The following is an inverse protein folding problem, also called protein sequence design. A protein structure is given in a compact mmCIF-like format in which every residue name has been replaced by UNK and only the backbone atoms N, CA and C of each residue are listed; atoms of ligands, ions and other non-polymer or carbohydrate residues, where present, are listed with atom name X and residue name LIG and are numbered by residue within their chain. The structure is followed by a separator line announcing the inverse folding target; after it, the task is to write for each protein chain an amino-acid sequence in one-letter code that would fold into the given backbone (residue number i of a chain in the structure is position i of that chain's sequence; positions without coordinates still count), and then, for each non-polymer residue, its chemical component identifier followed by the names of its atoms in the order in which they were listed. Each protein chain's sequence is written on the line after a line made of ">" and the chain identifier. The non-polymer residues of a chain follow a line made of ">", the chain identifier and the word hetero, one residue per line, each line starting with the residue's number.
data_IF_969431834963
#
_entry.id   IF_969431834963
#
_cell.length_a   1.000
_cell.length_b   1.000
_cell.length_c   1.000
_cell.angle_alpha   90.00
_cell.angle_beta   90.00
_cell.angle_gamma   90.00
#
_symmetry.space_group_name_H-M   'P 1'
#
loop_
_entity.id
_entity.type
_entity.pdbx_description
1 polymer ?
#
# COMPACT_ATOMS: atom_id res chain seq x y z
N UNK A 1 -44.45 8.13 11.95
CA UNK A 1 -43.57 8.67 10.59
C UNK A 1 -42.35 8.01 10.70
N UNK A 2 -41.40 6.93 10.16
CA UNK A 2 -41.19 5.87 9.84
C UNK A 2 -39.78 6.88 9.31
N UNK A 3 -38.40 7.02 10.13
CA UNK A 3 -37.32 7.26 8.98
C UNK A 3 -37.25 6.76 8.04
N UNK A 4 -36.69 7.48 6.74
CA UNK A 4 -36.00 6.35 5.86
C UNK A 4 -34.20 6.06 6.35
N UNK A 5 -33.93 4.66 5.58
CA UNK A 5 -32.79 4.44 6.42
C UNK A 5 -31.61 4.92 5.81
N UNK A 6 -30.56 4.91 6.94
CA UNK A 6 -28.72 5.57 6.39
C UNK A 6 -28.53 5.10 4.83
N UNK A 7 -28.75 5.16 3.92
CA UNK A 7 -28.19 4.87 2.47
C UNK A 7 -27.77 6.12 1.81
N UNK A 8 -27.28 7.19 2.42
CA UNK A 8 -26.91 8.30 1.63
C UNK A 8 -25.33 8.43 2.24
N UNK A 9 -24.51 7.88 2.63
CA UNK A 9 -23.37 7.94 3.09
C UNK A 9 -22.36 7.34 2.05
N UNK A 10 -22.94 6.28 1.58
CA UNK A 10 -22.06 5.70 0.60
C UNK A 10 -21.74 6.36 -0.83
N UNK A 11 -22.85 6.87 -1.15
CA UNK A 11 -22.75 7.74 -2.94
C UNK A 11 -21.98 9.09 -2.68
N UNK A 12 -21.80 9.98 -1.54
CA UNK A 12 -20.77 10.88 -1.31
C UNK A 12 -19.70 10.50 -1.51
N UNK A 13 -19.22 9.79 -1.20
CA UNK A 13 -17.66 8.90 -0.63
C UNK A 13 -17.24 8.32 -2.18
N UNK A 14 -18.02 7.44 -3.14
CA UNK A 14 -17.80 7.19 -4.43
C UNK A 14 -17.47 8.05 -5.17
N UNK A 15 -18.55 9.77 -5.45
CA UNK A 15 -18.66 10.35 -5.87
C UNK A 15 -16.97 11.18 -5.62
N UNK A 16 -16.18 11.63 -4.61
CA UNK A 16 -15.03 12.23 -4.67
C UNK A 16 -13.85 11.57 -5.01
N UNK A 17 -13.90 10.25 -4.63
CA UNK A 17 -13.27 9.10 -5.37
C UNK A 17 -12.74 9.11 -6.85
N UNK A 18 -13.80 9.51 -7.39
CA UNK A 18 -13.84 9.03 -9.17
C UNK A 18 -13.11 10.79 -9.64
N UNK A 19 -13.27 11.52 -8.90
CA UNK A 19 -12.63 12.82 -8.91
C UNK A 19 -10.98 13.07 -9.01
N UNK A 20 -10.82 12.34 -8.21
CA UNK A 20 -9.15 12.34 -7.21
C UNK A 20 -8.56 10.99 -8.14
N UNK A 21 -9.33 10.51 -8.64
CA UNK A 21 -8.21 9.45 -10.05
C UNK A 21 -8.37 9.74 -10.95
N UNK A 22 -9.07 10.87 -11.54
CA UNK A 22 -9.84 11.19 -12.94
C UNK A 22 -8.19 12.40 -12.91
N UNK A 23 -7.99 13.43 -11.75
CA UNK A 23 -7.00 13.58 -11.78
C UNK A 23 -5.59 13.44 -11.97
N UNK A 24 -5.36 12.71 -11.11
CA UNK A 24 -4.24 11.56 -10.82
C UNK A 24 -3.64 11.22 -12.48
N UNK A 25 -4.52 10.32 -12.92
CA UNK A 25 -4.22 10.25 -14.11
C UNK A 25 -3.84 11.10 -15.51
N UNK A 26 -4.46 12.08 -15.19
CA UNK A 26 -4.32 13.30 -15.95
C UNK A 26 -2.84 14.40 -15.83
N UNK A 27 -2.18 13.71 -14.44
CA UNK A 27 -1.12 14.24 -14.06
C UNK A 27 0.23 12.86 -14.43
N UNK A 28 -0.30 12.16 -14.74
CA UNK A 28 0.39 10.74 -14.87
C UNK A 28 0.86 11.13 -16.25
N UNK A 29 -0.63 11.08 -16.82
CA UNK A 29 -0.46 10.98 -18.55
C UNK A 29 0.45 12.02 -18.94
N UNK A 30 0.88 13.56 -18.45
CA UNK A 30 1.66 14.41 -18.39
C UNK A 30 3.31 14.02 -18.19
N UNK A 31 3.40 13.32 -17.62
CA UNK A 31 4.80 12.80 -16.70
C UNK A 31 5.04 11.47 -17.72
N UNK A 32 4.56 10.94 -18.37
CA UNK A 32 4.56 9.33 -18.78
C UNK A 32 4.85 9.45 -20.43
N UNK A 33 5.66 9.07 -20.84
CA UNK A 33 6.20 8.99 -22.22
C UNK A 33 4.66 8.57 -23.37
N UNK A 34 4.60 8.83 -24.24
CA UNK A 34 3.48 8.31 -24.56
C UNK A 34 3.02 7.16 -25.45
N UNK A 35 4.93 6.25 -25.32
CA UNK A 35 4.87 5.08 -25.74
C UNK A 35 3.89 4.08 -24.42
N UNK A 36 3.95 4.11 -23.51
CA UNK A 36 4.06 4.08 -21.96
C UNK A 36 2.02 4.39 -21.66
N UNK A 37 1.99 4.96 -22.19
CA UNK A 37 0.33 5.34 -22.15
C UNK A 37 -0.81 4.40 -21.94
N UNK A 38 -0.18 3.33 -22.12
CA UNK A 38 -1.28 2.16 -22.69
C UNK A 38 -1.13 1.23 -21.54
N UNK A 39 -0.27 1.66 -20.23
CA UNK A 39 0.07 1.13 -18.98
C UNK A 39 0.53 2.12 -17.77
N UNK A 40 -1.01 3.30 -17.88
CA UNK A 40 -1.00 4.24 -17.31
C UNK A 40 -1.66 3.50 -15.89
N UNK A 41 -2.44 2.49 -15.44
CA UNK A 41 -2.57 2.06 -14.56
C UNK A 41 -1.46 1.09 -13.81
N UNK A 42 -0.04 0.91 -14.40
CA UNK A 42 0.93 0.76 -13.57
C UNK A 42 1.88 1.61 -12.56
N UNK A 43 1.10 3.48 -13.29
CA UNK A 43 1.83 4.49 -12.36
C UNK A 43 0.67 4.71 -11.36
N UNK A 44 -0.82 4.12 -11.13
CA UNK A 44 -1.38 4.59 -10.29
C UNK A 44 -0.91 4.14 -8.74
N UNK A 45 -0.89 5.33 -7.98
CA UNK A 45 -0.67 5.43 -6.13
C UNK A 45 -1.62 3.96 -5.67
N UNK A 46 -2.72 4.00 -5.72
CA UNK A 46 -3.77 3.46 -5.09
C UNK A 46 -3.48 1.71 -5.75
N UNK A 47 -2.98 1.35 -7.44
CA UNK A 47 -3.32 -0.25 -7.29
C UNK A 47 -1.91 -0.16 -6.69
N UNK A 48 -0.99 0.40 -6.59
CA UNK A 48 0.69 0.30 -5.93
C UNK A 48 0.66 0.47 -4.44
N UNK A 49 -0.54 0.23 -3.49
CA UNK A 49 -0.85 0.16 -2.49
C UNK A 49 -1.40 -1.50 -2.16
N UNK A 50 -1.20 -2.00 -2.95
CA UNK A 50 -1.52 -3.67 -3.17
C UNK A 50 -0.59 -4.48 -3.13
N UNK A 51 -0.55 -5.71 -2.70
CA UNK A 51 0.22 -6.53 -2.64
C UNK A 51 -0.52 -7.23 -4.05
N UNK A 52 0.46 -7.72 -5.05
CA UNK A 52 0.17 -8.65 -5.95
C UNK A 52 0.28 -10.16 -5.47
N UNK A 53 -1.17 -10.52 -6.41
CA UNK A 53 -0.90 -12.11 -5.79
C UNK A 53 -0.01 -12.90 -6.10
N UNK A 54 0.23 -14.11 -4.97
CA UNK A 54 0.91 -15.03 -4.45
C UNK A 54 1.19 -15.84 -5.77
N UNK A 55 2.40 -15.86 -6.67
CA UNK A 55 2.27 -16.50 -7.97
C UNK A 55 3.72 -17.82 -8.01
N UNK A 56 3.75 -18.69 -8.59
CA UNK A 56 4.62 -19.38 -8.75
C UNK A 56 6.11 -19.07 -8.35
N UNK A 57 6.50 -18.22 -8.98
CA UNK A 57 8.11 -17.74 -8.53
C UNK A 57 8.12 -16.73 -8.02
N UNK A 58 7.08 -16.49 -6.21
CA UNK A 58 7.69 -16.01 -5.28
C UNK A 58 9.16 -15.88 -4.67
N UNK A 59 9.66 -15.10 -4.22
CA UNK A 59 10.92 -15.13 -3.89
C UNK A 59 11.25 -16.11 -2.66
N UNK A 60 12.18 -17.06 -3.17
CA UNK A 60 12.57 -17.60 -1.80
C UNK A 60 14.03 -17.55 -1.85
N UNK A 61 14.46 -17.31 -0.44
CA UNK A 61 15.77 -17.36 0.26
C UNK A 61 16.03 -18.94 0.45
N UNK A 62 17.61 -19.02 -0.47
CA UNK A 62 18.22 -20.51 0.00
C UNK A 62 19.24 -20.12 1.49
N UNK A 63 19.28 -20.77 2.16
CA UNK A 63 19.85 -20.82 3.47
C UNK A 63 21.18 -21.88 3.30
N UNK A 64 21.97 -21.26 3.32
CA UNK A 64 23.33 -21.97 3.14
C UNK A 64 23.97 -21.87 4.95
N UNK A 65 23.88 -23.09 4.98
CA UNK A 65 24.19 -23.99 7.07
C UNK A 65 23.69 -23.95 7.91
N UNK A 66 23.81 -22.62 8.85
CA UNK A 66 22.74 -22.60 9.66
C UNK A 66 21.96 -21.38 10.35
N UNK A 67 20.88 -22.01 10.76
CA UNK A 67 19.76 -20.22 11.05
C UNK A 67 20.76 -19.12 11.07
N UNK A 68 20.40 -17.60 10.57
CA UNK A 68 20.96 -17.02 10.83
C UNK A 68 20.69 -16.25 12.88
N UNK A 69 21.52 -15.36 13.26
CA UNK A 69 21.81 -15.33 14.76
C UNK A 69 20.73 -14.36 15.02
N UNK A 70 19.98 -14.36 15.69
CA UNK A 70 19.08 -13.48 16.26
C UNK A 70 19.44 -12.04 17.07
N UNK A 71 19.49 -11.05 16.18
CA UNK A 71 20.39 -9.59 16.27
C UNK A 71 19.58 -9.18 17.33
N UNK A 72 20.58 -7.95 17.86
CA UNK A 72 19.68 -6.74 18.83
C UNK A 72 19.31 -6.05 18.37
N UNK A 73 17.83 -5.02 19.02
CA UNK A 73 17.66 -4.16 18.22
C UNK A 73 18.50 -2.76 18.89
N UNK A 74 18.78 -1.99 17.70
CA UNK A 74 19.39 -0.74 18.24
C UNK A 74 18.68 0.23 19.14
N UNK A 75 19.09 0.97 19.70
CA UNK A 75 18.53 2.11 20.47
C UNK A 75 17.58 3.40 19.09
N UNK A 76 16.67 3.52 19.04
CA UNK A 76 16.16 4.87 18.00
C UNK A 76 15.55 6.23 19.07
N UNK A 77 15.58 7.29 18.66
CA UNK A 77 15.24 8.43 19.56
C UNK A 77 13.67 8.59 19.46
N UNK A 78 13.45 9.33 20.20
CA UNK A 78 12.20 9.50 19.58
C UNK A 78 11.30 9.90 18.55
N UNK A 79 11.69 10.84 18.21
CA UNK A 79 11.49 11.09 16.46
C UNK A 79 11.26 9.78 15.92
N UNK A 80 12.98 9.08 15.69
CA UNK A 80 12.59 7.94 15.09
C UNK A 80 11.36 6.72 15.15
N UNK A 81 11.51 6.65 16.35
CA UNK A 81 10.65 6.02 16.97
C UNK A 81 9.36 6.05 16.43
N UNK A 82 8.59 7.43 16.63
CA UNK A 82 7.59 7.70 15.79
C UNK A 82 7.15 7.53 14.78
N UNK A 83 8.39 7.70 14.27
CA UNK A 83 8.04 7.70 12.52
C UNK A 83 8.34 6.11 11.99
N UNK A 84 9.31 5.54 12.80
CA UNK A 84 9.02 3.87 12.30
C UNK A 84 7.48 3.25 12.61
N UNK A 85 7.38 3.70 13.63
CA UNK A 85 5.78 3.39 14.22
C UNK A 85 4.57 3.30 13.23
N UNK A 86 4.63 4.87 12.91
CA UNK A 86 3.59 5.60 11.43
C UNK A 86 3.43 4.20 10.61
N UNK A 87 5.14 4.05 9.78
CA UNK A 87 5.27 3.27 8.78
C UNK A 87 5.00 1.95 9.22
N UNK A 88 4.96 1.51 10.54
CA UNK A 88 4.62 -0.14 10.69
C UNK A 88 2.98 0.18 10.38
N UNK A 89 2.32 0.73 11.12
CA UNK A 89 1.23 1.09 11.24
C UNK A 89 0.44 1.27 9.74
N UNK A 90 1.23 1.97 8.91
CA UNK A 90 0.60 1.93 7.49
C UNK A 90 0.57 0.34 7.08
N UNK A 91 1.81 0.05 6.70
CA UNK A 91 2.34 -1.05 5.67
C UNK A 91 1.24 -2.25 6.38
N UNK A 92 1.45 -2.21 8.04
CA UNK A 92 -0.01 -3.29 8.92
C UNK A 92 -0.99 -3.32 8.05
N UNK A 93 -1.48 -1.61 8.08
CA UNK A 93 -2.65 -1.53 7.26
C UNK A 93 -2.82 -2.09 5.62
N UNK A 94 -1.93 -1.74 4.92
CA UNK A 94 -1.86 -2.29 3.37
C UNK A 94 -1.23 -3.78 3.43
N UNK A 95 -1.32 -3.95 4.47
CA UNK A 95 -0.71 -5.89 4.35
C UNK A 95 0.72 -5.97 3.42
N UNK A 96 1.53 -5.08 3.92
CA UNK A 96 2.81 -5.62 3.02
C UNK A 96 3.70 -5.76 4.39
N UNK A 97 3.49 -5.94 4.94
CA UNK A 97 4.18 -6.81 6.49
C UNK A 97 2.82 -7.49 7.14
N UNK A 98 3.71 -8.41 7.95
CA UNK A 98 2.70 -8.95 8.75
C UNK A 98 3.23 -9.01 10.16
N UNK A 99 2.97 -9.75 11.11
CA UNK A 99 3.58 -9.87 12.52
C UNK A 99 3.42 -11.66 12.11
N UNK A 100 4.90 -11.89 12.43
CA UNK A 100 5.35 -13.50 12.63
C UNK A 100 6.28 -13.05 14.14
N UNK A 101 5.52 -14.89 14.68
CA UNK A 101 6.28 -15.48 15.64
C UNK A 101 7.30 -15.79 15.11
N UNK A 102 7.88 -16.10 15.91
CA UNK A 102 9.28 -17.00 15.72
C UNK A 102 9.33 -18.34 16.46
#
# INVERSE_FOLDING_TARGET
>A
MDLPPSSYHDSLEELWDEEEEAEEVKTVMKIVPSVYHQYLDVFSKVKAENLPPHHACDHYIELEGSLPPVGVIYSLSNHESDTLRAYVSENLGKGFIQQRSS
#
